data_IF_106205333481
#
_entry.id   IF_106205333481
#
_cell.length_a   1.000
_cell.length_b   1.000
_cell.length_c   1.000
_cell.angle_alpha   90.00
_cell.angle_beta   90.00
_cell.angle_gamma   90.00
#
_symmetry.space_group_name_H-M   'P 1'
#
loop_
_entity.id
_entity.type
_entity.pdbx_description
1 polymer ?
#
# COMPACT_ATOMS: atom_id res chain seq x y z
N UNK A 1 24.13 -27.90 -0.16
CA UNK A 1 22.97 -28.69 0.39
C UNK A 1 22.41 -28.09 0.67
N UNK A 2 22.77 -27.59 2.04
CA UNK A 2 21.57 -26.80 2.75
C UNK A 2 21.72 -25.59 2.01
N UNK A 3 22.65 -24.96 1.30
CA UNK A 3 23.11 -23.69 0.87
C UNK A 3 22.07 -23.83 -0.34
N UNK A 4 21.49 -24.69 -1.17
CA UNK A 4 20.82 -24.37 -2.22
C UNK A 4 19.44 -24.08 -1.48
N UNK A 5 19.18 -25.10 -0.46
CA UNK A 5 17.51 -25.03 -0.11
C UNK A 5 17.38 -23.07 0.66
N UNK A 6 18.82 -23.13 1.47
CA UNK A 6 18.29 -21.27 1.96
C UNK A 6 18.00 -20.62 0.83
N UNK A 7 19.56 -20.82 -0.53
CA UNK A 7 19.00 -19.80 -1.65
C UNK A 7 17.05 -20.08 -2.09
N UNK A 8 17.07 -20.92 -2.39
CA UNK A 8 15.84 -21.20 -2.93
C UNK A 8 14.44 -20.57 -1.90
N UNK A 9 14.92 -20.78 -0.50
CA UNK A 9 13.64 -19.98 -0.20
C UNK A 9 13.84 -18.67 0.29
N UNK A 10 15.09 -18.46 0.14
CA UNK A 10 15.28 -16.81 0.21
C UNK A 10 14.00 -15.78 -0.89
N UNK A 11 14.69 -16.82 -2.08
CA UNK A 11 14.09 -16.55 -3.36
C UNK A 11 12.38 -16.65 -3.23
N UNK A 12 12.01 -17.82 -2.83
CA UNK A 12 10.48 -18.04 -2.77
C UNK A 12 9.64 -17.09 -1.82
N UNK A 13 10.80 -17.25 -0.35
CA UNK A 13 9.92 -16.32 0.62
C UNK A 13 10.54 -14.74 0.66
N UNK A 14 10.99 -14.40 -0.36
CA UNK A 14 11.46 -13.23 -0.25
C UNK A 14 10.11 -12.61 -1.31
N UNK A 15 9.14 -13.24 -2.10
CA UNK A 15 9.34 -12.60 -2.94
C UNK A 15 7.72 -11.85 -2.65
N UNK A 16 7.68 -12.34 -0.93
CA UNK A 16 5.98 -11.41 -0.43
C UNK A 16 6.96 -11.23 0.82
N UNK A 17 8.40 -11.37 1.07
CA UNK A 17 8.57 -11.49 2.19
C UNK A 17 8.73 -10.53 3.45
N UNK A 18 8.31 -11.18 4.11
CA UNK A 18 7.24 -10.59 5.45
C UNK A 18 8.03 -9.72 5.81
N UNK A 19 9.13 -10.13 6.53
CA UNK A 19 9.81 -9.00 7.15
C UNK A 19 10.29 -7.66 7.08
N UNK A 20 9.78 -7.08 8.52
CA UNK A 20 9.63 -6.08 8.33
C UNK A 20 8.38 -5.61 7.69
N UNK A 21 7.37 -5.49 8.12
CA UNK A 21 6.31 -5.38 7.94
C UNK A 21 6.00 -4.28 8.79
N UNK A 22 5.00 -3.63 8.19
CA UNK A 22 4.53 -2.65 9.63
C UNK A 22 3.27 -2.27 9.36
N UNK A 23 2.95 -1.01 10.32
CA UNK A 23 1.27 -0.38 10.15
C UNK A 23 1.91 0.97 10.50
N UNK A 24 1.08 1.73 9.51
CA UNK A 24 0.67 3.07 9.46
C UNK A 24 -0.53 3.81 9.79
N UNK A 25 -0.81 4.98 10.43
CA UNK A 25 -1.99 5.55 10.26
C UNK A 25 -2.17 6.94 9.62
N UNK A 26 -2.73 7.30 8.69
CA UNK A 26 -3.10 8.61 8.31
C UNK A 26 -3.61 9.55 9.87
N UNK A 27 -2.74 10.67 9.95
CA UNK A 27 -2.87 11.42 10.82
C UNK A 27 -4.30 12.57 10.37
N UNK A 28 -4.38 13.42 9.59
CA UNK A 28 -5.15 14.59 9.46
C UNK A 28 -6.65 14.45 8.35
N UNK A 29 -6.08 13.85 7.40
CA UNK A 29 -6.75 13.72 6.15
C UNK A 29 -6.94 12.46 5.48
N UNK A 30 -7.45 12.04 4.12
CA UNK A 30 -7.19 10.70 3.41
C UNK A 30 -6.15 11.09 2.23
N UNK A 31 -5.81 12.72 2.42
CA UNK A 31 -4.53 13.18 1.58
C UNK A 31 -3.26 13.07 2.37
N UNK A 32 -3.21 12.93 3.02
CA UNK A 32 -1.93 13.36 4.04
C UNK A 32 -1.06 12.19 3.68
N UNK A 33 0.17 12.49 3.93
CA UNK A 33 1.44 11.75 3.34
C UNK A 33 1.71 10.72 4.48
N UNK A 34 2.14 9.48 4.34
CA UNK A 34 2.09 8.98 5.49
C UNK A 34 3.80 7.91 5.62
N UNK A 35 4.38 7.60 5.91
CA UNK A 35 6.05 7.28 6.09
C UNK A 35 5.67 5.60 6.59
N UNK A 36 6.12 5.13 5.57
CA UNK A 36 6.54 3.61 5.93
C UNK A 36 7.61 2.99 5.53
N UNK A 37 8.91 2.53 6.05
CA UNK A 37 10.02 1.87 5.51
C UNK A 37 9.60 0.53 5.40
N UNK A 38 9.07 -0.41 4.60
CA UNK A 38 8.96 -1.42 4.57
C UNK A 38 8.81 -2.04 3.17
N UNK A 39 8.90 -3.32 2.83
CA UNK A 39 8.43 -4.17 1.62
C UNK A 39 7.09 -4.68 1.84
N UNK A 40 6.43 -4.41 2.89
CA UNK A 40 4.87 -4.45 2.71
C UNK A 40 4.59 -4.22 3.79
N UNK A 41 3.18 -4.24 4.18
CA UNK A 41 2.66 -3.22 4.97
C UNK A 41 0.99 -3.15 5.17
N UNK A 42 0.59 -2.33 6.32
CA UNK A 42 -0.81 -2.03 6.50
C UNK A 42 -1.03 0.08 6.34
N UNK A 43 -1.83 -0.14 6.04
CA UNK A 43 -1.99 2.03 6.59
C UNK A 43 -3.33 1.74 6.28
N UNK A 44 -3.78 2.64 7.72
CA UNK A 44 -5.20 2.77 7.81
C UNK A 44 -5.66 4.02 7.49
N UNK A 45 -6.41 4.80 6.55
CA UNK A 45 -6.66 6.07 6.42
C UNK A 45 -7.28 6.50 7.12
N UNK A 46 -6.95 8.02 7.00
CA UNK A 46 -7.87 8.75 8.10
C UNK A 46 -9.46 8.77 8.17
N UNK A 47 -10.31 8.55 9.07
CA UNK A 47 -11.55 8.29 8.61
C UNK A 47 -12.55 9.76 8.35
N UNK A 48 -11.70 10.53 7.44
CA UNK A 48 -12.68 12.04 6.59
C UNK A 48 -13.00 11.32 5.91
N UNK A 49 -14.55 11.95 5.48
CA UNK A 49 -15.61 11.82 4.79
C UNK A 49 -14.72 12.21 2.96
N UNK A 50 -15.15 11.03 2.35
CA UNK A 50 -14.91 10.77 0.93
C UNK A 50 -16.28 10.61 0.30
N UNK A 51 -16.50 11.59 -0.28
CA UNK A 51 -17.65 12.04 -0.88
C UNK A 51 -18.55 10.92 -2.06
N UNK A 52 -19.29 10.45 -2.92
CA UNK A 52 -19.68 9.98 -3.61
C UNK A 52 -18.99 9.96 -4.89
N UNK A 53 -18.23 8.57 -5.67
CA UNK A 53 -17.54 8.97 -6.88
C UNK A 53 -16.77 10.05 -7.08
N UNK A 54 -15.88 10.63 -5.56
CA UNK A 54 -14.99 11.08 -5.47
C UNK A 54 -13.32 10.37 -5.42
N UNK A 55 -12.54 10.50 -5.44
CA UNK A 55 -11.30 10.17 -5.17
C UNK A 55 -10.46 10.80 -4.78
N UNK A 56 -8.98 10.26 -3.83
CA UNK A 56 -7.87 11.31 -3.13
C UNK A 56 -7.19 10.65 -3.48
N UNK A 57 -5.93 11.19 -3.42
CA UNK A 57 -4.52 10.15 -3.45
C UNK A 57 -3.63 11.06 -2.19
N UNK A 58 -2.67 9.85 -1.92
CA UNK A 58 -1.37 10.29 -0.65
C UNK A 58 -0.49 9.38 -1.38
N UNK A 59 0.42 10.02 -0.70
CA UNK A 59 2.15 9.91 -0.90
C UNK A 59 2.36 8.96 0.19
N UNK A 60 2.89 7.73 -0.40
CA UNK A 60 3.89 6.96 0.89
C UNK A 60 5.51 6.97 0.50
N UNK A 61 5.77 7.48 1.63
CA UNK A 61 7.59 7.73 1.52
C UNK A 61 8.01 6.06 2.34
N UNK A 62 8.69 5.66 1.70
CA UNK A 62 8.80 4.58 1.68
C UNK A 62 10.49 3.97 1.22
N UNK A 63 11.64 3.88 1.74
CA UNK A 63 13.04 4.16 1.48
C UNK A 63 13.30 3.03 0.85
N UNK A 64 12.23 1.61 1.18
CA UNK A 64 12.72 0.40 0.47
C UNK A 64 12.05 0.49 -1.34
N UNK A 65 11.28 1.32 -1.74
CA UNK A 65 10.77 1.59 -3.35
C UNK A 65 11.91 2.09 -4.39
N UNK A 66 12.02 1.45 -5.28
CA UNK A 66 12.84 2.25 -6.78
C UNK A 66 11.55 2.47 -7.52
N UNK A 67 11.83 3.16 -8.50
CA UNK A 67 11.15 3.49 -9.65
C UNK A 67 10.53 2.26 -10.57
N UNK A 68 11.26 1.33 -10.60
CA UNK A 68 10.93 0.41 -11.32
C UNK A 68 10.31 -1.05 -10.57
N UNK A 69 9.95 -0.98 -9.25
CA UNK A 69 9.13 -2.00 -8.66
C UNK A 69 7.59 -1.76 -9.23
N UNK A 70 7.12 -2.67 -8.62
CA UNK A 70 5.61 -2.44 -8.69
C UNK A 70 4.78 -3.13 -7.67
N UNK A 71 4.25 -2.35 -7.07
CA UNK A 71 3.36 -2.03 -5.57
C UNK A 71 1.65 -2.43 -6.09
N UNK A 72 1.80 -3.71 -5.09
CA UNK A 72 0.44 -4.01 -5.07
C UNK A 72 -0.63 -3.38 -4.03
N UNK A 73 -1.80 -3.10 -4.06
CA UNK A 73 -2.85 -2.53 -2.80
C UNK A 73 -3.68 -3.34 -2.84
N UNK A 74 -4.63 -3.38 -1.64
CA UNK A 74 -5.82 -3.99 -2.21
C UNK A 74 -6.61 -3.37 -0.60
N UNK A 75 -7.97 -2.95 -0.38
CA UNK A 75 -8.51 -2.93 0.44
C UNK A 75 -8.63 -4.26 1.29
N UNK A 76 -7.94 -3.98 2.44
CA UNK A 76 -7.70 -4.83 3.27
C UNK A 76 -8.97 -5.27 4.27
N UNK A 77 -9.17 -4.52 4.99
CA UNK A 77 -10.41 -4.73 5.87
C UNK A 77 -10.43 -3.25 6.42
N UNK A 78 -11.64 -3.36 7.41
CA UNK A 78 -12.40 -1.92 7.95
C UNK A 78 -13.20 -1.14 6.79
N UNK A 79 -14.44 -0.71 7.17
CA UNK A 79 -15.07 -0.08 6.22
C UNK A 79 -16.01 -1.14 5.46
N UNK A 80 -16.60 -0.11 4.35
CA UNK A 80 -18.12 -1.03 3.66
C UNK A 80 -17.52 -1.32 2.35
N UNK A 81 -17.15 -3.13 2.65
CA UNK A 81 -16.44 -4.12 1.79
C UNK A 81 -17.54 -3.24 0.26
N UNK A 82 -16.61 -3.29 -0.90
CA UNK A 82 -16.95 -3.00 -2.52
C UNK A 82 -17.30 -1.76 -2.73
N UNK A 83 -16.87 -0.81 -1.74
CA UNK A 83 -16.87 0.37 -1.78
C UNK A 83 -16.23 1.14 -2.38
N UNK A 84 -14.78 0.69 -2.33
CA UNK A 84 -14.00 1.57 -2.41
C UNK A 84 -12.63 0.67 -3.68
N UNK A 85 -11.92 1.49 -4.72
CA UNK A 85 -11.19 1.19 -5.41
C UNK A 85 -10.04 1.94 -5.21
N UNK A 86 -8.55 0.94 -5.29
CA UNK A 86 -7.39 1.30 -4.81
C UNK A 86 -6.69 1.04 -5.70
N UNK A 87 -5.83 1.82 -5.72
CA UNK A 87 -4.69 1.32 -6.46
C UNK A 87 -3.30 2.43 -6.21
N UNK A 88 -1.82 1.69 -6.71
CA UNK A 88 -0.43 2.38 -6.16
C UNK A 88 -0.06 2.78 -7.53
N UNK A 89 0.45 4.10 -7.57
CA UNK A 89 0.98 4.94 -8.75
C UNK A 89 1.79 5.88 -8.60
N UNK A 90 2.58 6.52 -9.44
CA UNK A 90 3.53 7.01 -9.49
C UNK A 90 5.09 7.11 -8.60
N UNK A 91 5.29 5.34 -8.89
CA UNK A 91 6.62 4.88 -8.31
C UNK A 91 7.59 6.12 -8.93
N UNK A 92 8.62 6.25 -7.50
CA UNK A 92 10.06 6.69 -7.44
C UNK A 92 10.54 6.32 -6.32
N UNK A 93 12.25 6.91 -6.84
CA UNK A 93 12.84 6.24 -5.33
C UNK A 93 12.74 6.90 -4.67
N UNK A 94 12.10 5.76 -3.23
CA UNK A 94 11.73 6.35 -2.25
C UNK A 94 10.34 6.68 -1.67
N UNK A 95 9.52 6.58 -2.73
CA UNK A 95 8.06 6.69 -2.54
C UNK A 95 7.08 6.60 -3.65
N UNK A 96 5.47 6.33 -3.39
CA UNK A 96 4.57 5.58 -4.30
C UNK A 96 3.37 6.44 -3.68
N UNK A 97 2.50 6.33 -4.73
CA UNK A 97 1.18 7.09 -3.99
C UNK A 97 0.50 5.95 -4.53
N UNK A 98 -0.85 6.08 -3.52
CA UNK A 98 -2.22 5.02 -3.64
C UNK A 98 -3.05 6.38 -3.71
N UNK A 99 -3.62 5.67 -4.70
CA UNK A 99 -5.78 6.97 -5.02
C UNK A 99 -6.51 5.64 -4.22
N UNK A 100 -7.58 6.23 -4.05
CA UNK A 100 -8.73 5.30 -3.32
C UNK A 100 -9.62 6.60 -3.74
N UNK A 101 -10.88 5.54 -4.63
CA UNK A 101 -11.89 6.23 -4.54
C UNK A 101 -13.48 5.08 -4.01
N UNK A 102 -13.93 6.32 -3.75
CA UNK A 102 -15.32 5.95 -3.61
C UNK A 102 -16.44 5.34 -4.58
N UNK A 103 -17.15 4.25 -4.73
CA UNK A 103 -17.46 3.91 -6.14
C UNK A 103 -18.56 3.34 -5.30
N UNK A 104 -19.34 4.06 -4.27
CA UNK A 104 -20.51 3.38 -3.57
C UNK A 104 -21.53 5.22 -4.27
N UNK A 105 -22.82 5.09 -4.21
CA UNK A 105 -23.93 6.16 -3.92
C UNK A 105 -23.31 6.73 -2.77
N UNK A 106 -23.02 6.82 -1.68
CA UNK A 106 -22.67 8.02 -0.67
C UNK A 106 -21.74 8.19 -0.19
N UNK A 107 -21.15 9.68 0.69
CA UNK A 107 -20.19 9.28 1.02
C UNK A 107 -19.83 8.59 2.18
N UNK A 108 -18.77 8.32 2.50
CA UNK A 108 -18.28 7.65 3.53
C UNK A 108 -17.47 7.85 4.41
N UNK A 109 -17.57 7.83 5.68
CA UNK A 109 -15.91 8.25 6.45
C UNK A 109 -15.84 7.27 7.25
N UNK A 110 -14.54 6.70 6.61
CA UNK A 110 -14.01 5.15 7.23
C UNK A 110 -13.01 5.57 6.78
N UNK A 111 -12.14 4.91 8.33
CA UNK A 111 -10.75 4.58 8.34
C UNK A 111 -10.41 3.08 7.68
N UNK A 112 -10.63 2.82 6.72
CA UNK A 112 -10.08 1.66 5.71
C UNK A 112 -9.00 1.02 6.51
N UNK A 113 -8.31 0.10 5.82
CA UNK A 113 -7.10 -0.36 5.85
C UNK A 113 -6.61 -0.81 4.76
N UNK A 114 -5.52 -0.33 4.04
CA UNK A 114 -4.82 -1.00 2.64
C UNK A 114 -3.91 -1.08 3.26
N UNK A 115 -3.62 -2.96 2.25
CA UNK A 115 -2.29 -3.94 2.67
C UNK A 115 -1.75 -3.35 1.25
N UNK A 116 -0.52 -3.36 1.19
CA UNK A 116 0.04 -3.43 0.23
C UNK A 116 1.77 -3.83 0.41
N UNK A 117 1.87 -4.81 -0.88
CA UNK A 117 3.19 -5.34 -0.92
C UNK A 117 3.93 -4.29 -2.39
N UNK A 118 5.38 -4.44 -1.77
CA UNK A 118 6.24 -4.26 -2.95
C UNK A 118 6.82 -5.12 -3.62
N UNK A 119 6.89 -5.38 -5.34
CA UNK A 119 7.80 -6.44 -5.82
C UNK A 119 8.47 -6.29 -6.55
N UNK A 120 9.52 -6.52 -6.33
CA UNK A 120 11.11 -5.46 -7.17
C UNK A 120 11.00 -5.55 -8.38
N UNK A 121 11.28 -4.86 -8.85
CA UNK A 121 11.53 -4.74 -10.32
C UNK A 121 12.53 -4.88 -11.22
N UNK A 122 12.65 -5.76 -12.18
CA UNK A 122 14.44 -5.65 -12.52
C UNK A 122 14.95 -4.76 -12.72
N UNK A 123 16.05 -4.43 -12.10
CA UNK A 123 17.08 -3.86 -12.45
C UNK A 123 18.08 -3.39 -13.33
N UNK A 124 17.69 -4.28 -14.43
CA UNK A 124 18.32 -4.12 -15.51
C UNK A 124 19.81 -5.28 -15.41
#
# INVERSE_FOLDING_TARGET
VITMASIFEATAGNLVGPTGGGTVTQATSKATAVTLNAESGQITLNNAALAAAAEVTFQVNNDKISATDVVVVNHGSAGTAGSYLVNANSLASGSFKVTVANVSAGSLSEAIVINFVALKGASS
#
